data_IF_989749092006
#
_entry.id   IF_989749092006
#
_cell.length_a   1.000
_cell.length_b   1.000
_cell.length_c   1.000
_cell.angle_alpha   90.00
_cell.angle_beta   90.00
_cell.angle_gamma   90.00
#
_symmetry.space_group_name_H-M   'P 1'
#
loop_
_entity.id
_entity.type
_entity.pdbx_description
1 polymer ?
#
# COMPACT_ATOMS: atom_id res chain seq x y z
N UNK A 1 33.10 15.15 17.24
CA UNK A 1 31.45 15.00 16.27
C UNK A 1 30.98 16.67 16.29
N UNK A 2 31.22 16.98 14.69
CA UNK A 2 30.23 18.42 14.33
C UNK A 2 29.06 18.35 14.09
N UNK A 3 28.58 19.22 15.27
CA UNK A 3 26.88 19.23 15.37
C UNK A 3 26.50 20.06 14.40
N UNK A 4 25.76 19.60 13.80
CA UNK A 4 24.98 20.45 12.77
C UNK A 4 23.65 21.38 13.46
N UNK A 5 23.87 22.62 13.11
CA UNK A 5 23.64 23.32 13.85
C UNK A 5 21.16 23.09 13.21
N UNK A 6 20.32 23.74 13.91
CA UNK A 6 18.67 23.42 13.58
C UNK A 6 18.53 23.86 12.18
N UNK A 7 19.09 25.30 11.78
CA UNK A 7 19.67 25.61 10.74
C UNK A 7 19.74 25.05 9.37
N UNK A 8 20.99 24.02 9.75
CA UNK A 8 21.62 23.16 8.55
C UNK A 8 20.57 22.17 8.51
N UNK A 9 20.56 21.35 9.21
CA UNK A 9 19.59 20.08 9.42
C UNK A 9 18.21 20.82 8.17
N UNK A 10 17.55 21.89 8.48
CA UNK A 10 16.32 22.24 8.05
C UNK A 10 16.54 22.12 6.46
N UNK A 11 17.28 23.21 6.18
CA UNK A 11 18.41 23.04 4.55
C UNK A 11 18.36 22.09 4.08
N UNK A 12 18.71 20.72 5.02
CA UNK A 12 18.62 19.58 4.23
C UNK A 12 17.87 18.67 4.16
N UNK A 13 17.17 19.11 5.16
CA UNK A 13 15.57 18.11 5.15
C UNK A 13 14.55 19.03 4.12
N UNK A 14 14.73 20.64 3.84
CA UNK A 14 13.93 20.73 2.46
C UNK A 14 14.96 21.09 0.96
N UNK A 15 16.09 20.52 0.79
CA UNK A 15 16.82 20.44 -0.40
C UNK A 15 16.22 18.55 -0.68
N UNK A 16 16.34 17.86 0.54
CA UNK A 16 15.64 16.23 0.88
C UNK A 16 14.38 16.43 -0.22
N UNK A 17 13.61 17.12 0.28
CA UNK A 17 12.02 17.59 -0.20
C UNK A 17 11.92 17.69 -1.61
N UNK A 18 12.84 18.18 -1.74
CA UNK A 18 12.78 19.18 -3.73
C UNK A 18 13.74 17.79 -4.50
N UNK A 19 14.33 17.18 -3.88
CA UNK A 19 15.02 16.20 -4.66
C UNK A 19 13.72 14.56 -4.84
N UNK A 20 12.97 14.67 -4.35
CA UNK A 20 12.27 13.32 -4.31
C UNK A 20 11.36 13.57 -5.78
N UNK A 21 11.13 12.17 -6.17
CA UNK A 21 11.06 11.75 -7.07
C UNK A 21 9.28 12.42 -7.23
N UNK A 22 8.88 13.09 -7.92
CA UNK A 22 7.44 13.20 -8.45
C UNK A 22 6.46 11.89 -8.10
N UNK A 23 5.28 11.81 -7.05
CA UNK A 23 4.95 10.93 -6.78
C UNK A 23 4.46 10.09 -8.68
N UNK A 24 3.86 8.98 -9.05
CA UNK A 24 3.77 8.48 -10.07
C UNK A 24 2.80 7.63 -9.80
N UNK A 25 1.46 8.27 -9.90
CA UNK A 25 0.36 7.68 -9.32
C UNK A 25 -0.18 6.48 -10.26
N UNK A 26 -0.04 6.93 -11.93
CA UNK A 26 -0.14 5.43 -12.68
C UNK A 26 0.92 4.31 -12.56
N UNK A 27 2.16 4.36 -11.86
CA UNK A 27 2.21 3.27 -10.91
C UNK A 27 1.83 2.21 -10.22
N UNK A 28 1.02 2.80 -9.32
CA UNK A 28 0.31 1.93 -8.34
C UNK A 28 -0.48 1.66 -8.78
N UNK A 29 -0.75 0.28 -7.94
CA UNK A 29 -1.67 -1.06 -8.24
C UNK A 29 -1.71 -2.23 -7.52
N UNK A 30 -3.04 -2.59 -7.75
CA UNK A 30 -3.48 -4.07 -6.53
C UNK A 30 -4.68 -4.11 -7.48
N UNK A 31 -5.01 -5.44 -7.20
CA UNK A 31 -6.45 -5.85 -7.78
C UNK A 31 -6.54 -7.45 -6.81
N UNK A 32 -7.74 -7.66 -6.97
CA UNK A 32 -7.95 -9.06 -6.34
C UNK A 32 -7.57 -10.69 -7.23
N UNK A 33 -6.51 -10.24 -7.86
CA UNK A 33 -5.81 -11.20 -9.27
C UNK A 33 -4.70 -11.80 -7.50
N UNK A 34 -4.69 -13.29 -8.43
CA UNK A 34 -3.30 -14.24 -7.65
C UNK A 34 -2.09 -13.38 -8.03
N UNK A 35 -1.57 -12.62 -8.49
CA UNK A 35 -0.66 -11.82 -7.88
C UNK A 35 -0.18 -11.05 -7.17
N UNK A 36 -1.65 -10.29 -7.04
CA UNK A 36 -1.53 -9.52 -5.74
C UNK A 36 -2.22 -9.63 -4.79
N UNK A 37 -2.94 -10.75 -4.49
CA UNK A 37 -3.93 -11.56 -2.89
C UNK A 37 -3.32 -13.42 -3.39
N UNK A 38 -2.75 -13.19 -2.25
CA UNK A 38 -2.51 -15.08 -2.49
C UNK A 38 -3.23 -15.54 -0.74
N UNK A 39 -3.91 -16.90 -1.00
CA UNK A 39 -4.71 -17.21 -2.04
C UNK A 39 -5.60 -16.21 -2.37
N UNK A 40 -6.10 -16.53 -3.55
CA UNK A 40 -6.95 -15.51 -4.38
C UNK A 40 -8.28 -16.20 -4.32
N UNK A 41 -8.70 -17.07 -3.60
CA UNK A 41 -10.23 -17.47 -2.71
C UNK A 41 -10.04 -18.29 -1.57
N UNK A 42 -9.44 -17.30 -0.71
CA UNK A 42 -9.35 -17.75 0.71
C UNK A 42 -10.52 -18.56 1.39
N UNK A 43 -10.16 -19.11 2.18
CA UNK A 43 -11.19 -19.98 3.62
C UNK A 43 -10.94 -18.97 4.41
N UNK A 44 -12.19 -19.18 5.48
CA UNK A 44 -12.15 -18.68 6.73
C UNK A 44 -11.42 -19.04 7.84
N UNK A 45 -10.56 -18.45 8.46
CA UNK A 45 -9.36 -17.91 8.69
C UNK A 45 -7.81 -18.30 8.22
N UNK A 46 -7.41 -18.13 6.94
CA UNK A 46 -6.86 -18.27 6.19
C UNK A 46 -6.20 -17.27 6.55
N UNK A 47 -4.37 -17.49 6.03
CA UNK A 47 -3.71 -16.14 6.06
C UNK A 47 -3.67 -15.55 4.58
N UNK A 48 -3.69 -13.89 4.35
CA UNK A 48 -3.77 -13.34 2.94
C UNK A 48 -2.59 -12.71 3.18
N UNK A 49 -1.65 -12.90 1.89
CA UNK A 49 -0.85 -11.62 1.31
C UNK A 49 -1.86 -11.04 0.64
N UNK A 50 -1.51 -9.76 0.86
CA UNK A 50 -1.92 -8.60 -0.22
C UNK A 50 -0.61 -8.16 -0.44
N UNK A 51 -0.62 -7.79 -1.48
CA UNK A 51 0.48 -6.82 -2.68
C UNK A 51 -0.54 -6.11 -2.92
N UNK A 52 1.19 -4.77 -2.64
CA UNK A 52 0.99 -3.51 -3.85
C UNK A 52 1.96 -3.31 -4.44
N UNK A 53 1.82 -2.51 -5.91
CA UNK A 53 3.04 -1.91 -6.60
C UNK A 53 3.20 -0.93 -7.00
N UNK A 54 4.44 0.03 -6.74
CA UNK A 54 4.69 0.99 -6.81
C UNK A 54 6.04 1.48 -8.12
N UNK A 55 5.75 2.33 -8.56
CA UNK A 55 7.16 2.73 -9.39
C UNK A 55 8.15 2.11 -8.27
N UNK A 56 9.32 1.73 -8.99
CA UNK A 56 10.76 1.59 -8.03
C UNK A 56 10.98 3.35 -7.40
N UNK A 57 11.57 3.21 -6.03
CA UNK A 57 11.98 4.06 -5.43
C UNK A 57 11.45 5.36 -5.18
N UNK A 58 10.04 5.49 -5.08
CA UNK A 58 9.14 6.30 -5.76
C UNK A 58 8.00 6.67 -4.29
N UNK A 59 8.05 5.74 -3.35
CA UNK A 59 6.89 6.01 -2.37
C UNK A 59 7.98 5.71 -0.78
N UNK A 60 7.62 6.46 0.13
CA UNK A 60 8.56 6.23 1.21
C UNK A 60 7.73 4.99 2.08
N UNK A 61 6.43 4.51 2.32
CA UNK A 61 5.64 4.09 3.03
C UNK A 61 4.44 3.94 2.34
N UNK A 62 3.41 2.35 1.78
CA UNK A 62 2.31 1.71 1.90
C UNK A 62 1.84 0.99 3.41
N UNK A 63 0.65 1.26 3.08
CA UNK A 63 -0.43 1.20 4.29
C UNK A 63 -1.20 0.53 3.99
N UNK A 64 -2.07 -0.58 4.32
CA UNK A 64 -3.07 -1.26 4.16
C UNK A 64 -3.88 -1.23 5.60
N UNK A 65 -5.69 -0.84 5.13
CA UNK A 65 -6.28 0.36 6.00
C UNK A 65 -7.52 -0.61 6.28
N UNK A 66 -8.22 -1.04 6.98
CA UNK A 66 -9.29 -1.56 7.26
C UNK A 66 -9.73 -1.37 8.49
N UNK A 67 -10.93 -0.89 8.84
CA UNK A 67 -12.04 -0.10 9.56
C UNK A 67 -10.73 0.87 10.64
N UNK A 68 -10.30 0.97 11.93
CA UNK A 68 -9.73 1.33 12.47
C UNK A 68 -8.35 0.78 12.40
N UNK A 69 -8.32 -0.39 12.00
CA UNK A 69 -6.59 -0.66 12.15
C UNK A 69 -5.61 -0.43 10.78
N UNK A 70 -4.29 0.31 10.84
CA UNK A 70 -3.34 0.47 9.65
C UNK A 70 -2.61 -0.30 10.16
N UNK A 71 -2.22 -1.42 9.26
CA UNK A 71 -0.56 -2.16 8.76
C UNK A 71 0.03 -1.61 7.87
N UNK A 72 1.60 -1.42 8.24
CA UNK A 72 2.83 -0.84 7.46
C UNK A 72 3.11 -2.14 6.66
N UNK A 73 2.68 -1.88 5.33
CA UNK A 73 3.21 -2.93 4.44
C UNK A 73 5.03 -2.99 4.13
N UNK A 74 5.60 -3.91 4.31
CA UNK A 74 6.99 -4.38 3.96
C UNK A 74 7.54 -4.24 1.88
N UNK A 75 8.23 -4.05 1.99
CA UNK A 75 9.00 -3.84 0.40
C UNK A 75 9.47 -5.32 0.26
N UNK A 76 9.24 -6.00 -0.75
CA UNK A 76 9.02 -7.66 -0.30
C UNK A 76 9.95 -7.84 -1.72
N UNK A 77 9.87 -7.51 -3.01
CA UNK A 77 10.47 -7.44 -4.12
C UNK A 77 10.80 -6.01 -5.30
N UNK A 78 11.33 -5.84 -5.79
CA UNK A 78 11.90 -5.37 -6.57
C UNK A 78 12.14 -5.66 -7.83
N UNK A 79 11.42 -5.34 -8.90
CA UNK A 79 11.71 -5.92 -9.76
C UNK A 79 10.79 -4.98 -11.32
N UNK A 80 12.19 -4.78 -12.64
CA UNK A 80 12.19 -3.47 -13.54
C UNK A 80 12.01 -2.56 -13.01
N UNK A 81 11.03 -1.59 -13.22
CA UNK A 81 10.64 -0.10 -12.73
C UNK A 81 9.70 -0.25 -11.43
N UNK A 82 9.35 -1.50 -10.91
CA UNK A 82 8.68 -1.64 -9.88
C UNK A 82 9.08 -2.07 -8.85
N UNK A 83 8.66 -1.33 -7.59
CA UNK A 83 8.88 -2.06 -5.96
C UNK A 83 7.65 -2.86 -5.91
N UNK A 84 7.25 -3.44 -5.04
CA UNK A 84 6.35 -4.22 -4.66
C UNK A 84 5.96 -4.30 -2.64
N UNK A 85 5.25 -4.74 -2.63
CA UNK A 85 5.20 -4.10 -0.73
C UNK A 85 3.82 -5.42 -0.52
N UNK A 86 4.28 -5.84 0.72
CA UNK A 86 3.58 -6.92 0.97
C UNK A 86 2.99 -6.54 2.56
N UNK A 87 1.56 -7.31 2.60
CA UNK A 87 1.29 -7.57 4.23
C UNK A 87 0.38 -8.70 4.15
N UNK A 88 0.86 -9.34 5.67
CA UNK A 88 -0.29 -10.96 5.51
C UNK A 88 -0.98 -10.46 7.06
N UNK A 89 -2.61 -10.81 6.47
CA UNK A 89 -3.66 -10.56 7.18
C UNK A 89 -4.82 -11.81 7.51
N UNK A 90 -4.70 -11.93 8.72
CA UNK A 90 -5.19 -13.11 9.52
C UNK A 90 -6.33 -13.25 8.81
N UNK A 91 -7.36 -13.74 8.54
CA UNK A 91 -9.22 -13.40 8.06
C UNK A 91 -9.85 -14.20 9.64
N UNK A 92 -11.21 -13.94 9.79
CA UNK A 92 -11.97 -14.36 9.78
C UNK A 92 -12.67 -15.08 9.04
N UNK A 93 -14.26 -14.81 9.51
CA UNK A 93 -15.27 -15.35 8.96
C UNK A 93 -16.12 -14.31 8.24
N UNK A 94 -16.03 -12.92 8.94
CA UNK A 94 -16.91 -11.98 8.48
C UNK A 94 -16.26 -11.61 7.00
N UNK A 95 -16.90 -10.77 6.22
CA UNK A 95 -16.20 -9.92 4.81
C UNK A 95 -14.88 -8.96 5.33
N UNK A 96 -13.56 -9.20 5.00
CA UNK A 96 -12.45 -7.83 5.11
C UNK A 96 -12.47 -6.91 3.66
N UNK A 97 -13.16 -5.76 4.29
CA UNK A 97 -12.78 -4.39 3.35
C UNK A 97 -11.67 -3.76 4.01
N UNK A 98 -10.79 -3.63 2.53
CA UNK A 98 -9.61 -2.63 3.02
C UNK A 98 -9.20 -1.60 1.68
N UNK A 99 -8.11 -0.85 1.84
CA UNK A 99 -7.96 0.32 1.00
C UNK A 99 -6.22 0.26 0.98
N UNK A 100 -5.59 1.19 0.54
CA UNK A 100 -4.15 1.84 0.58
C UNK A 100 -3.96 2.88 0.89
N UNK A 101 -3.51 3.45 1.73
CA UNK A 101 -2.67 4.63 1.54
C UNK A 101 -1.16 4.79 1.38
N UNK A 102 -0.97 5.62 0.56
CA UNK A 102 0.63 5.87 0.31
C UNK A 102 0.90 7.13 0.71
N UNK A 103 2.29 6.69 1.13
CA UNK A 103 2.98 8.41 1.68
C UNK A 103 4.22 8.88 0.68
N UNK A 104 4.59 9.96 0.20
CA UNK A 104 6.21 10.34 0.24
C UNK A 104 6.14 11.49 0.17
N UNK A 105 6.94 11.84 1.80
CA UNK A 105 7.14 13.14 2.40
C UNK A 105 5.99 13.45 2.33
N UNK A 106 5.76 14.58 2.30
CA UNK A 106 4.30 15.58 2.81
C UNK A 106 3.17 14.98 1.87
N UNK A 107 3.41 14.55 0.72
CA UNK A 107 2.04 13.73 0.48
C UNK A 107 2.18 12.41 0.85
N UNK A 108 0.15 12.56 0.46
CA UNK A 108 -0.37 11.01 1.06
C UNK A 108 -1.57 11.35 -0.20
N UNK A 109 -1.46 9.57 -0.83
CA UNK A 109 -2.82 8.97 -1.68
C UNK A 109 -3.11 8.17 -0.93
N UNK A 110 -4.99 7.88 -1.22
CA UNK A 110 -5.18 6.53 -1.11
C UNK A 110 -5.83 5.80 -2.37
N UNK A 111 -5.91 4.23 -2.33
CA UNK A 111 -6.01 3.89 -3.43
C UNK A 111 -6.67 2.69 -3.05
N UNK A 112 -7.96 2.59 -3.74
CA UNK A 112 -9.33 1.96 -3.71
C UNK A 112 -9.68 0.82 -5.01
N UNK A 113 -10.66 0.12 -5.30
CA UNK A 113 -10.78 -0.77 -6.63
C UNK A 113 -11.31 0.22 -7.62
N UNK A 114 -10.94 1.56 -7.67
CA UNK A 114 -11.85 2.55 -8.53
C UNK A 114 -10.00 3.45 -8.86
N UNK A 115 -9.02 2.84 -8.20
CA UNK A 115 -7.75 3.34 -8.17
C UNK A 115 -7.41 4.80 -7.29
N UNK A 116 -6.37 5.60 -7.83
CA UNK A 116 -6.03 6.66 -7.07
C UNK A 116 -7.27 7.81 -6.80
N UNK A 117 -6.62 8.23 -5.26
CA UNK A 117 -7.91 9.29 -4.53
C UNK A 117 -7.57 10.24 -3.41
N UNK A 118 -7.97 10.93 -3.05
CA UNK A 118 -7.85 11.99 -2.48
C UNK A 118 -8.34 11.66 -0.71
N UNK A 119 -9.52 11.12 -0.32
CA UNK A 119 -9.69 10.36 0.61
C UNK A 119 -10.04 8.79 0.28
N UNK A 120 -10.29 8.25 1.42
CA UNK A 120 -11.19 6.70 1.93
C UNK A 120 -12.69 6.90 0.98
N UNK A 121 -13.16 5.60 0.41
CA UNK A 121 -14.08 6.15 -0.45
C UNK A 121 -14.82 4.40 0.46
N UNK A 122 -15.34 4.38 0.92
CA UNK A 122 -15.94 2.92 1.75
C UNK A 122 -16.85 2.05 0.27
N UNK A 123 -17.66 2.73 -0.02
CA UNK A 123 -18.24 1.70 -1.18
C UNK A 123 -17.45 0.95 -2.15
N UNK A 124 -15.92 1.46 -2.36
CA UNK A 124 -14.71 0.98 -3.17
C UNK A 124 -13.74 0.59 -2.60
N UNK A 125 -14.00 0.29 -1.33
CA UNK A 125 -12.65 -0.63 -1.03
C UNK A 125 -12.87 -1.99 -1.57
N UNK A 126 -11.67 -2.63 -1.25
CA UNK A 126 -11.62 -3.94 -1.93
C UNK A 126 -12.14 -4.81 -0.62
N UNK A 127 -12.70 -6.40 -1.22
CA UNK A 127 -13.35 -6.88 -0.35
C UNK A 127 -12.42 -8.16 -0.88
N UNK A 128 -12.34 -8.84 0.51
CA UNK A 128 -12.14 -10.38 0.36
C UNK A 128 -13.49 -11.12 1.37
N UNK A 129 -14.26 -11.85 0.54
CA UNK A 129 -15.17 -12.98 1.30
C UNK A 129 -14.74 -14.06 1.18
N UNK A 130 -14.28 -14.74 2.39
CA UNK A 130 -13.90 -15.53 2.83
C UNK A 130 -14.78 -16.69 2.60
N UNK A 131 -14.14 -18.05 2.48
CA UNK A 131 -15.06 -19.03 1.72
C UNK A 131 -15.96 -18.82 0.12
N UNK A 132 -15.92 -17.92 -0.38
CA UNK A 132 -16.39 -17.80 -1.61
C UNK A 132 -15.34 -18.22 -2.83
N UNK A 133 -16.20 -19.20 -3.56
CA UNK A 133 -15.03 -19.89 -4.96
C UNK A 133 -15.82 -19.79 -5.78
N UNK A 134 -15.37 -19.59 -7.02
CA UNK A 134 -15.64 -19.48 -8.01
C UNK A 134 -15.58 -21.11 -8.87
N UNK A 135 -16.74 -21.80 -9.51
CA UNK A 135 -16.23 -22.46 -9.84
C UNK A 135 -15.21 -23.12 -11.09
N UNK A 136 -15.03 -24.28 -11.36
CA UNK A 136 -13.37 -24.03 -12.40
C UNK A 136 -14.17 -24.64 -13.79
#
# INVERSE_FOLDING_TARGET
>A
MNQKSIYDLSRIERYMMQMRPVLSKKALFSDGTKDYRSPAEPRENDKVTIRFRTKRDNVDMVWLCSREKKQRMKRTETKWDFDYYSVEIQLGSEPFFYYFKVVTGILECYYDRYGVNNKPREEYYFCIVPGFSTPE
#
